data_IF_893024668978
#
_entry.id   IF_893024668978
#
_cell.length_a   1.000
_cell.length_b   1.000
_cell.length_c   1.000
_cell.angle_alpha   90.00
_cell.angle_beta   90.00
_cell.angle_gamma   90.00
#
_symmetry.space_group_name_H-M   'P 1'
#
loop_
_entity.id
_entity.type
_entity.pdbx_description
1 polymer ?
#
# COMPACT_ATOMS: atom_id res chain seq x y z
N UNK A 1 16.19 -1.91 10.67
CA UNK A 1 15.40 -3.04 10.37
C UNK A 1 13.86 -2.21 9.98
N UNK A 2 13.24 -2.48 9.26
CA UNK A 2 12.18 -1.56 8.73
C UNK A 2 11.30 -2.22 9.36
N UNK A 3 9.69 -1.32 10.02
CA UNK A 3 9.05 -1.07 10.65
C UNK A 3 7.81 -1.93 9.76
N UNK A 4 7.38 -1.20 8.63
CA UNK A 4 6.54 -1.22 8.09
C UNK A 4 7.04 -2.99 6.94
N UNK A 5 7.85 -3.65 7.35
CA UNK A 5 8.42 -5.15 6.99
C UNK A 5 8.02 -5.71 8.26
N UNK A 6 6.72 -6.52 8.14
CA UNK A 6 6.50 -7.24 9.25
C UNK A 6 6.84 -8.68 8.79
N UNK A 7 6.81 -9.70 9.52
CA UNK A 7 7.28 -11.17 9.14
C UNK A 7 6.29 -11.89 8.08
N UNK A 8 4.86 -11.35 8.64
CA UNK A 8 3.47 -11.96 7.59
C UNK A 8 3.56 -11.68 6.98
N UNK A 9 3.95 -10.05 6.81
CA UNK A 9 3.87 -9.23 4.89
C UNK A 9 5.03 -9.57 4.38
N UNK A 10 6.47 -9.87 4.88
CA UNK A 10 7.15 -10.39 4.11
C UNK A 10 6.89 -12.11 3.64
N UNK A 11 6.37 -12.78 4.73
CA UNK A 11 5.95 -13.82 3.85
C UNK A 11 4.72 -13.27 2.91
N UNK A 12 3.54 -13.32 3.02
CA UNK A 12 2.72 -13.07 2.10
C UNK A 12 2.61 -12.40 0.96
N UNK A 13 4.18 -11.40 0.42
CA UNK A 13 4.36 -10.60 -0.48
C UNK A 13 4.92 -11.22 -1.74
N UNK A 14 5.60 -12.98 -1.19
CA UNK A 14 6.20 -13.61 -1.98
C UNK A 14 5.56 -14.21 -2.71
N UNK A 15 4.28 -14.37 -2.42
CA UNK A 15 2.84 -14.88 -3.70
C UNK A 15 2.80 -13.98 -4.53
N UNK A 16 3.12 -12.98 -4.59
CA UNK A 16 2.97 -12.00 -5.46
C UNK A 16 4.34 -10.63 -6.13
N UNK A 17 5.51 -11.47 -6.73
CA UNK A 17 6.36 -10.82 -6.78
C UNK A 17 6.04 -9.98 -8.19
N UNK A 18 6.72 -8.83 -8.46
CA UNK A 18 6.57 -7.79 -9.34
C UNK A 18 6.41 -8.16 -10.87
N UNK A 19 5.09 -7.98 -11.34
CA UNK A 19 4.69 -8.41 -12.70
C UNK A 19 3.91 -9.09 -12.47
N UNK A 20 3.33 -10.58 -11.02
CA UNK A 20 2.56 -10.99 -11.37
C UNK A 20 0.96 -10.95 -11.56
N UNK A 21 0.64 -9.90 -11.43
CA UNK A 21 -0.78 -9.58 -11.21
C UNK A 21 -1.31 -8.83 -12.32
N UNK A 22 0.11 -8.56 -13.71
CA UNK A 22 -0.42 -7.80 -14.78
C UNK A 22 -1.88 -8.12 -15.42
N UNK A 23 -2.59 -7.67 -15.99
CA UNK A 23 -3.64 -8.22 -16.51
C UNK A 23 -5.05 -8.15 -15.65
N UNK A 24 -4.97 -8.32 -14.09
CA UNK A 24 -5.94 -8.85 -13.22
C UNK A 24 -6.74 -7.80 -13.26
N UNK A 25 -6.23 -6.15 -13.45
CA UNK A 25 -7.20 -5.31 -13.14
C UNK A 25 -7.99 -5.51 -11.55
N UNK A 26 -9.45 -4.89 -11.91
CA UNK A 26 -10.15 -5.21 -10.61
C UNK A 26 -9.69 -6.78 -9.87
N UNK A 27 -9.41 -8.14 -10.04
CA UNK A 27 -8.68 -8.98 -9.80
C UNK A 27 -7.72 -9.05 -9.15
N UNK A 28 -6.85 -8.37 -9.47
CA UNK A 28 -5.41 -8.42 -8.61
C UNK A 28 -6.05 -8.34 -6.81
N UNK A 29 -4.83 -8.77 -6.62
CA UNK A 29 -4.91 -9.52 -5.15
C UNK A 29 -4.32 -7.61 -4.57
N UNK A 30 -4.57 -7.22 -3.40
CA UNK A 30 -4.50 -6.13 -2.65
C UNK A 30 -3.30 -7.33 -1.13
N UNK A 31 -2.59 -7.24 -0.89
CA UNK A 31 -1.53 -8.52 0.09
C UNK A 31 -1.74 -7.18 1.28
N UNK A 32 -1.35 -5.92 1.59
CA UNK A 32 -1.88 -5.28 2.59
C UNK A 32 -1.45 -3.86 2.54
N UNK A 33 -2.65 -2.90 3.85
CA UNK A 33 -2.94 -1.63 3.27
C UNK A 33 -1.95 -0.74 4.55
N UNK A 34 -0.63 0.21 3.97
CA UNK A 34 -0.20 0.95 4.25
C UNK A 34 -0.88 1.99 4.60
N UNK A 35 -0.98 3.21 5.91
CA UNK A 35 -1.94 4.40 5.87
C UNK A 35 -1.24 5.46 6.51
N UNK A 36 -1.60 6.30 6.52
CA UNK A 36 -0.83 7.85 7.02
C UNK A 36 -2.38 8.80 7.44
N UNK A 37 -3.07 9.07 7.85
CA UNK A 37 -4.44 10.26 7.76
C UNK A 37 -5.35 9.09 6.75
N UNK A 38 -5.41 10.20 5.20
CA UNK A 38 -6.51 9.71 4.37
C UNK A 38 -5.75 9.31 3.35
N UNK A 39 -4.59 9.41 3.55
CA UNK A 39 -3.64 8.39 2.79
C UNK A 39 -3.40 6.80 2.71
N UNK A 40 -3.58 6.32 1.80
CA UNK A 40 -3.87 4.68 1.84
C UNK A 40 -2.89 4.00 0.31
N UNK A 41 -2.26 2.99 0.63
CA UNK A 41 -1.38 2.17 -0.10
C UNK A 41 -1.94 1.04 -0.18
N UNK A 42 -2.70 0.58 -1.55
CA UNK A 42 -2.93 -0.76 -1.47
C UNK A 42 -1.80 -1.44 -2.21
N UNK A 43 -1.65 -2.35 -1.55
CA UNK A 43 0.31 -3.52 -1.95
C UNK A 43 -0.33 -4.21 -2.86
N UNK A 44 -0.12 -4.43 -3.75
CA UNK A 44 -0.34 -5.98 -4.89
C UNK A 44 0.87 -6.45 -5.17
N UNK A 45 2.16 -6.08 -5.02
CA UNK A 45 3.30 -6.79 -5.56
C UNK A 45 4.40 -6.15 -4.64
N UNK A 46 5.45 -7.17 -4.24
CA UNK A 46 6.89 -6.60 -4.05
C UNK A 46 8.12 -7.14 -4.64
N UNK A 47 9.11 -6.29 -4.76
CA UNK A 47 10.39 -7.67 -4.80
C UNK A 47 11.50 -6.81 -4.17
N UNK A 48 12.83 -7.59 -3.76
CA UNK A 48 13.73 -6.92 -2.95
C UNK A 48 14.88 -6.28 -4.01
N UNK A 49 15.57 -5.41 -3.81
CA UNK A 49 16.15 -4.47 -4.83
C UNK A 49 17.13 -4.21 -3.94
N UNK A 50 18.42 -4.96 -3.73
CA UNK A 50 19.51 -4.29 -2.48
C UNK A 50 18.67 -4.70 -1.53
N UNK A 51 19.13 -3.64 -0.12
CA UNK A 51 18.56 -3.62 1.02
C UNK A 51 17.21 -3.15 1.16
N UNK A 52 16.36 -2.91 -0.51
CA UNK A 52 15.12 -1.89 0.33
C UNK A 52 14.01 -3.15 -0.55
N UNK A 53 12.76 -2.66 -0.46
CA UNK A 53 11.40 -4.14 -1.06
C UNK A 53 11.00 -2.58 -1.60
N UNK A 54 11.08 -2.91 -2.86
CA UNK A 54 10.02 -1.88 -4.07
C UNK A 54 8.81 -2.37 -4.12
N UNK A 55 7.68 -1.90 -3.63
CA UNK A 55 6.09 -2.25 -4.11
C UNK A 55 5.76 -1.57 -4.79
N UNK A 56 4.99 -2.65 -6.00
CA UNK A 56 4.02 -1.70 -6.56
C UNK A 56 2.49 -1.60 -6.23
N UNK A 57 1.93 -0.53 -6.02
CA UNK A 57 0.55 -0.11 -5.08
C UNK A 57 -0.46 0.87 -5.83
N UNK A 58 -1.69 0.79 -5.59
CA UNK A 58 -2.51 1.82 -6.03
C UNK A 58 -2.32 2.54 -4.55
N UNK A 59 -2.10 4.25 -5.26
CA UNK A 59 -2.41 5.00 -3.61
C UNK A 59 -3.59 6.09 -4.01
N UNK A 60 -3.88 6.35 -3.30
CA UNK A 60 -5.30 7.12 -2.99
C UNK A 60 -5.15 8.07 -1.46
N UNK A 61 -5.90 9.43 -2.22
CA UNK A 61 -5.26 10.11 -0.88
C UNK A 61 -4.51 11.10 -1.40
N UNK A 62 -3.66 11.05 -1.71
CA UNK A 62 -2.65 12.16 -2.47
C UNK A 62 -3.02 13.10 -3.23
N UNK A 63 -2.31 13.86 -3.54
CA UNK A 63 -3.08 15.21 -4.57
C UNK A 63 -3.73 14.55 -5.96
N UNK A 64 -3.16 13.25 -6.26
CA UNK A 64 -3.65 12.38 -7.06
C UNK A 64 -3.95 11.08 -7.11
N UNK A 65 -4.66 10.26 -7.48
CA UNK A 65 -4.58 8.50 -7.42
C UNK A 65 -3.99 7.98 -8.41
N UNK A 66 -3.56 6.68 -7.92
CA UNK A 66 -2.46 6.24 -9.15
C UNK A 66 -1.88 4.98 -8.68
N UNK A 67 -1.55 4.22 -10.09
CA UNK A 67 -0.87 3.04 -9.64
C UNK A 67 0.95 3.69 -9.39
N UNK A 68 1.41 3.18 -8.64
CA UNK A 68 3.01 3.77 -8.42
C UNK A 68 3.84 2.35 -7.77
N UNK A 69 4.99 2.69 -7.99
CA UNK A 69 6.70 1.66 -7.55
C UNK A 69 6.87 2.83 -6.44
N UNK A 70 6.97 2.30 -4.64
CA UNK A 70 7.49 2.80 -3.80
C UNK A 70 8.44 2.25 -2.58
N UNK A 71 9.13 2.79 -2.49
CA UNK A 71 9.86 1.93 -1.90
C UNK A 71 9.47 1.82 -0.25
N UNK A 72 9.86 0.93 0.13
CA UNK A 72 9.03 0.43 1.42
C UNK A 72 10.24 1.42 2.96
N UNK A 73 11.35 1.72 2.02
CA UNK A 73 11.90 2.01 3.48
C UNK A 73 11.80 3.31 3.34
N UNK A 74 11.70 4.23 2.34
CA UNK A 74 11.18 5.95 2.12
C UNK A 74 9.88 5.55 2.82
N UNK A 75 8.73 4.85 2.44
CA UNK A 75 7.95 4.75 3.09
C UNK A 75 7.63 4.83 4.65
N UNK A 76 8.51 3.55 5.23
CA UNK A 76 8.65 3.74 6.71
C UNK A 76 9.24 4.98 7.20
N UNK A 77 9.83 6.02 6.58
CA UNK A 77 10.49 7.33 6.86
C UNK A 77 9.28 8.43 7.06
N UNK A 78 8.64 8.07 6.34
CA UNK A 78 7.15 9.27 6.33
C UNK A 78 6.79 9.06 7.34
N UNK A 79 7.03 10.59 7.96
CA UNK A 79 6.51 11.25 9.06
C UNK A 79 5.47 12.53 9.12
N UNK A 80 4.22 13.08 10.44
CA UNK A 80 4.14 14.18 10.16
C UNK A 80 4.06 14.26 11.45
N UNK A 81 4.39 15.76 11.71
CA UNK A 81 4.60 16.76 12.72
C UNK A 81 3.84 17.40 13.10
N UNK A 82 2.52 16.41 14.00
CA UNK A 82 1.55 16.66 14.78
C UNK A 82 1.57 17.56 16.38
N UNK A 83 3.07 17.93 16.56
CA UNK A 83 3.39 17.68 18.10
C UNK A 83 2.53 19.28 18.60
N UNK A 84 2.87 20.34 17.53
CA UNK A 84 1.46 21.74 17.82
C UNK A 84 0.35 20.90 18.22
N UNK A 85 -0.23 20.17 17.59
CA UNK A 85 -1.72 19.82 18.22
C UNK A 85 -1.80 19.39 19.10
N UNK A 86 -0.78 18.74 19.75
CA UNK A 86 -0.79 17.46 20.96
C UNK A 86 -0.63 15.88 20.16
N UNK A 87 -0.91 15.46 19.50
CA UNK A 87 -1.03 14.19 18.40
C UNK A 87 0.56 13.73 18.57
N UNK A 88 1.90 14.49 18.44
CA UNK A 88 3.16 13.65 18.40
C UNK A 88 3.28 13.73 17.16
N UNK A 89 4.03 12.73 16.96
CA UNK A 89 4.72 12.31 15.40
C UNK A 89 3.59 11.64 14.80
N UNK A 90 3.69 11.76 13.50
CA UNK A 90 1.98 10.32 13.01
C UNK A 90 3.49 9.37 12.20
N UNK A 91 3.17 8.57 11.85
CA UNK A 91 3.39 7.64 10.88
C UNK A 91 2.88 6.87 10.15
N UNK A 92 3.27 6.40 8.82
CA UNK A 92 2.84 5.45 8.24
C UNK A 92 2.63 4.12 8.91
N UNK A 93 1.32 3.31 9.37
CA UNK A 93 1.12 2.20 9.61
C UNK A 93 0.44 1.00 8.74
N UNK A 94 0.89 -0.39 9.11
CA UNK A 94 0.41 -1.56 8.40
C UNK A 94 -1.17 -1.53 8.88
N UNK A 95 -2.15 -1.55 8.22
CA UNK A 95 -3.13 -1.85 8.32
C UNK A 95 -3.85 -2.93 9.46
N UNK A 96 -4.21 -3.04 10.78
CA UNK A 96 -4.17 -4.00 11.35
C UNK A 96 -5.00 -5.11 10.88
N UNK A 97 -5.05 -6.59 11.40
CA UNK A 97 -6.22 -7.63 10.28
C UNK A 97 -6.38 -7.45 8.67
N UNK A 98 -6.03 -6.82 7.98
CA UNK A 98 -6.15 -7.29 6.66
C UNK A 98 -5.89 -8.55 6.12
N UNK A 99 -6.84 -9.38 5.80
CA UNK A 99 -6.90 -10.47 4.80
C UNK A 99 -6.26 -10.12 3.13
N UNK A 100 -5.72 -10.44 2.52
CA UNK A 100 -5.42 -10.40 1.14
C UNK A 100 -6.78 -10.66 0.12
N UNK A 101 -7.28 -9.87 -0.31
CA UNK A 101 -8.04 -10.36 -1.21
C UNK A 101 -7.99 -9.38 -2.52
N UNK A 102 -9.26 -9.62 -3.27
CA UNK A 102 -9.30 -9.14 -4.93
C UNK A 102 -9.36 -7.28 -4.60
N UNK A 103 -8.58 -6.28 -4.98
CA UNK A 103 -9.17 -4.76 -5.00
C UNK A 103 -10.28 -4.58 -4.94
N UNK A 104 -11.30 -4.96 -6.32
CA UNK A 104 -12.42 -4.98 -6.31
C UNK A 104 -13.31 -5.26 -5.76
N UNK A 105 -12.86 -5.67 -4.50
CA UNK A 105 -13.93 -6.29 -3.19
C UNK A 105 -13.38 -5.32 -1.95
N UNK A 106 -12.94 -4.58 -2.27
CA UNK A 106 -12.17 -3.17 -0.95
C UNK A 106 -13.25 -2.42 -0.58
N UNK A 107 -13.82 -2.46 0.60
CA UNK A 107 -14.93 -1.59 0.52
C UNK A 107 -14.16 0.11 0.49
N UNK A 108 -13.74 0.70 0.11
CA UNK A 108 -12.89 2.25 0.00
C UNK A 108 -13.55 2.64 -1.17
N UNK A 109 -13.92 3.97 -0.88
CA UNK A 109 -14.59 4.84 -1.92
C UNK A 109 -13.94 5.59 -3.03
N UNK A 110 -12.62 5.65 -2.62
CA UNK A 110 -11.90 6.17 -3.20
C UNK A 110 -10.98 5.62 -4.17
N UNK A 111 -10.39 4.07 -4.01
CA UNK A 111 -10.04 3.28 -4.39
C UNK A 111 -10.81 2.62 -5.56
N UNK A 112 -12.26 2.63 -5.39
CA UNK A 112 -13.13 1.70 -6.51
C UNK A 112 -13.98 3.06 -7.03
N UNK A 113 -13.50 4.40 -6.81
CA UNK A 113 -13.89 5.27 -7.70
C UNK A 113 -12.73 5.63 -8.57
N UNK A 114 -11.14 5.26 -8.30
CA UNK A 114 -9.98 5.45 -8.98
C UNK A 114 -9.92 4.08 -10.17
N UNK A 115 -10.51 2.88 -10.05
CA UNK A 115 -10.67 1.26 -10.40
C UNK A 115 -11.79 1.61 -11.39
N UNK A 116 -12.96 1.98 -11.03
CA UNK A 116 -13.91 2.48 -12.25
C UNK A 116 -13.76 3.31 -13.00
N UNK A 117 -12.85 4.36 -13.01
CA UNK A 117 -12.50 5.20 -14.01
C UNK A 117 -11.30 4.66 -15.01
N UNK A 118 -10.81 3.24 -14.33
CA UNK A 118 -9.60 2.58 -15.56
C UNK A 118 -10.29 1.41 -16.20
N UNK A 119 -11.40 1.06 -15.45
CA UNK A 119 -11.62 -0.82 -16.05
C UNK A 119 -13.26 -0.44 -16.12
N UNK A 120 -13.82 0.64 -16.38
CA UNK A 120 -15.32 0.50 -16.72
C UNK A 120 -15.76 1.39 -18.12
#
# INVERSE_FOLDING_TARGET
MNRLLTPKFEEAIKDYPLYSQDGKARAAVCVAIFTIGNIRWFVLEGGKEGDDTILYCIVVGLGEDEYGYVSLNELADVELDYRKQGFGIIRVIQMPYFTPCPIGQISDERLQDFLNRLYD
#
